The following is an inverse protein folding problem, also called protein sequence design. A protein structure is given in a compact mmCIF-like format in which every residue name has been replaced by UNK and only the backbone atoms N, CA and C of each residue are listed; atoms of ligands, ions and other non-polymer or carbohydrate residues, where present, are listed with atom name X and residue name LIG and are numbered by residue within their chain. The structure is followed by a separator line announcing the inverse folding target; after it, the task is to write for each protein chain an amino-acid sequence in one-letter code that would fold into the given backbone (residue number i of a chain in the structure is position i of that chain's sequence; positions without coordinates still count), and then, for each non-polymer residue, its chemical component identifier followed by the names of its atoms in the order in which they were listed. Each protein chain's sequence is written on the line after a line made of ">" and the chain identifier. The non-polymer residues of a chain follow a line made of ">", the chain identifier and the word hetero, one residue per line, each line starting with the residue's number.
data_IF_312208525821
#
_entry.id   IF_312208525821
#
_cell.length_a   1.000
_cell.length_b   1.000
_cell.length_c   1.000
_cell.angle_alpha   90.00
_cell.angle_beta   90.00
_cell.angle_gamma   90.00
#
_symmetry.space_group_name_H-M   'P 1'
#
loop_
_entity.id
_entity.type
_entity.pdbx_description
1 polymer ?
#
# COMPACT_ATOMS: atom_id res chain seq x y z
N UNK A 1 -1.51 -8.92 -13.10
CA UNK A 1 -2.30 -8.90 -11.60
C UNK A 1 -0.59 -8.59 -10.57
N UNK A 2 -0.62 -8.06 -9.53
CA UNK A 2 0.24 -7.55 -8.48
C UNK A 2 0.10 -9.05 -8.23
N UNK A 3 1.14 -9.49 -7.45
CA UNK A 3 1.49 -10.37 -6.02
C UNK A 3 0.54 -10.41 -5.32
N UNK A 4 0.47 -8.81 -4.37
CA UNK A 4 -0.55 -8.47 -3.58
C UNK A 4 -2.15 -9.18 -3.71
N UNK A 5 -2.50 -8.82 -5.45
CA UNK A 5 -3.77 -9.08 -5.49
C UNK A 5 -3.32 -10.64 -5.79
N UNK A 6 -3.06 -11.83 -6.22
CA UNK A 6 -3.37 -13.09 -6.52
C UNK A 6 -3.17 -13.47 -4.62
N UNK A 7 -2.42 -13.04 -3.47
CA UNK A 7 -2.12 -13.14 -2.44
C UNK A 7 -3.29 -13.14 -1.70
N UNK A 8 -4.20 -12.06 -2.12
CA UNK A 8 -5.39 -11.65 -1.14
C UNK A 8 -6.84 -12.29 -1.39
N UNK A 9 -6.54 -12.84 -3.01
CA UNK A 9 -7.69 -13.60 -3.65
C UNK A 9 -7.35 -14.72 -3.12
N UNK A 10 -6.44 -15.56 -2.65
CA UNK A 10 -6.62 -16.46 -1.96
C UNK A 10 -6.54 -16.94 -0.91
N UNK A 11 -6.48 -15.58 0.16
CA UNK A 11 -6.29 -15.59 1.49
C UNK A 11 -8.20 -15.63 1.54
N UNK A 12 -9.02 -14.94 1.37
CA UNK A 12 -10.50 -15.09 1.16
C UNK A 12 -10.88 -15.81 1.25
N UNK A 13 -10.16 -17.14 0.53
CA UNK A 13 -10.99 -18.52 0.19
C UNK A 13 -10.32 -19.16 1.59
N UNK A 14 -9.63 -18.71 2.91
CA UNK A 14 -9.38 -19.29 3.77
C UNK A 14 -9.26 -21.14 3.65
N UNK A 15 -8.66 -21.20 2.52
CA UNK A 15 -8.16 -22.64 1.64
C UNK A 15 -6.85 -23.55 2.94
N UNK A 16 -6.31 -22.28 3.03
CA UNK A 16 -4.88 -22.26 3.31
C UNK A 16 -4.89 -21.87 4.51
N UNK A 17 -3.90 -21.64 5.72
CA UNK A 17 -3.57 -21.26 6.83
C UNK A 17 -2.35 -19.91 6.51
N UNK A 18 -2.78 -18.96 6.81
CA UNK A 18 -1.82 -17.68 6.31
C UNK A 18 -0.39 -17.74 6.83
N UNK A 19 0.45 -18.87 7.49
CA UNK A 19 1.38 -18.90 7.30
C UNK A 19 2.29 -19.60 6.28
N UNK A 20 1.22 -20.90 5.74
CA UNK A 20 1.74 -21.56 4.81
C UNK A 20 1.42 -20.12 3.54
N UNK A 21 0.52 -19.75 3.22
CA UNK A 21 0.44 -19.29 2.13
C UNK A 21 1.20 -17.71 2.11
N UNK A 22 1.98 -17.51 3.33
CA UNK A 22 3.05 -16.77 3.13
C UNK A 22 4.26 -17.41 2.84
N UNK A 23 4.44 -18.65 3.14
CA UNK A 23 5.75 -19.36 2.58
C UNK A 23 5.83 -19.09 1.15
N UNK A 24 4.09 -19.86 0.70
CA UNK A 24 4.31 -19.97 -0.71
C UNK A 24 5.00 -18.51 -1.81
N UNK A 25 4.31 -17.57 -1.34
CA UNK A 25 4.62 -16.25 -1.96
C UNK A 25 5.82 -15.75 -1.07
N UNK A 26 6.71 -16.43 -0.39
CA UNK A 26 7.94 -15.60 -0.49
C UNK A 26 8.03 -14.29 0.61
N UNK A 27 6.49 -14.36 1.25
CA UNK A 27 6.41 -12.78 1.99
C UNK A 27 6.50 -13.28 3.89
N UNK A 28 6.77 -12.30 4.39
CA UNK A 28 6.89 -12.35 5.86
C UNK A 28 5.47 -12.42 6.22
N UNK A 29 5.13 -13.30 7.73
CA UNK A 29 3.92 -12.75 8.33
C UNK A 29 3.30 -11.92 8.22
N UNK A 30 4.19 -11.03 8.68
CA UNK A 30 3.62 -9.55 8.91
C UNK A 30 3.46 -8.54 7.53
N UNK A 31 3.90 -8.88 6.60
CA UNK A 31 3.72 -8.37 5.09
C UNK A 31 2.49 -9.22 5.12
N UNK A 32 1.88 -10.30 5.08
CA UNK A 32 0.81 -10.80 4.82
C UNK A 32 -0.42 -9.83 5.88
N UNK A 33 -0.55 -9.90 6.75
CA UNK A 33 -1.27 -9.12 7.94
C UNK A 33 -1.47 -8.08 7.46
N UNK A 34 -0.85 -7.37 6.93
CA UNK A 34 -0.57 -5.91 6.56
C UNK A 34 -1.31 -5.57 5.43
N UNK A 35 -1.16 -6.89 4.38
CA UNK A 35 -2.08 -7.23 3.27
C UNK A 35 -3.68 -7.11 3.31
N UNK A 36 -3.87 -8.37 4.15
CA UNK A 36 -4.99 -8.21 5.13
C UNK A 36 -6.17 -6.81 5.32
N UNK A 37 -5.08 -6.67 6.53
CA UNK A 37 -5.46 -5.29 7.07
C UNK A 37 -6.30 -4.39 6.34
N UNK A 38 -5.80 -4.06 5.07
CA UNK A 38 -5.37 -2.76 3.83
C UNK A 38 -7.00 -3.67 2.83
N UNK A 39 -8.41 -2.26 2.88
CA UNK A 39 -9.12 -2.58 2.05
C UNK A 39 -8.68 -2.52 0.94
N UNK A 40 -7.75 -1.97 0.30
CA UNK A 40 -7.35 -1.39 -0.72
C UNK A 40 -6.35 -2.25 -1.62
N UNK A 41 -6.15 -2.96 -2.37
CA UNK A 41 -5.19 -3.72 -3.31
C UNK A 41 -4.39 -2.43 -4.32
N UNK A 42 -5.01 -1.22 -4.17
CA UNK A 42 -4.21 -0.25 -5.25
C UNK A 42 -2.71 0.26 -4.60
N UNK A 43 -1.81 0.10 -5.47
CA UNK A 43 -0.35 1.22 -4.99
C UNK A 43 -0.34 2.41 -5.36
N UNK A 44 -0.60 2.61 -3.69
CA UNK A 44 -0.54 4.66 -3.24
C UNK A 44 0.94 4.49 -3.97
N UNK A 45 1.02 5.71 -4.09
CA UNK A 45 1.96 7.22 -4.07
C UNK A 45 3.24 6.40 -3.20
N UNK A 46 4.43 6.51 -3.14
CA UNK A 46 5.54 6.35 -2.38
C UNK A 46 6.02 7.60 -2.06
N UNK A 47 5.12 8.74 -2.86
CA UNK A 47 5.57 10.13 -2.61
C UNK A 47 5.00 10.15 -1.20
N UNK A 48 6.23 11.00 -0.21
CA UNK A 48 5.60 11.76 0.62
C UNK A 48 4.59 12.91 0.93
N UNK A 49 3.12 12.83 1.53
CA UNK A 49 2.44 13.98 1.60
C UNK A 49 2.89 15.42 1.36
N UNK A 50 3.83 15.59 2.42
CA UNK A 50 4.41 16.62 3.19
C UNK A 50 6.26 16.51 2.68
N UNK A 51 6.52 17.41 1.11
CA UNK A 51 7.74 17.27 0.61
C UNK A 51 8.18 19.08 1.51
N UNK A 52 9.21 19.02 2.56
CA UNK A 52 9.84 20.20 2.85
C UNK A 52 10.32 21.55 2.26
N UNK A 53 10.79 21.25 0.98
CA UNK A 53 10.98 22.21 -0.34
C UNK A 53 9.40 22.66 -1.34
N UNK A 54 8.46 22.26 -0.63
CA UNK A 54 7.71 23.33 -1.37
C UNK A 54 7.61 24.78 -0.88
N UNK A 55 8.35 25.55 -2.07
CA UNK A 55 8.56 26.95 -1.79
C UNK A 55 6.48 27.52 -1.86
N UNK A 56 6.52 28.09 -0.44
CA UNK A 56 5.29 29.07 -0.54
C UNK A 56 5.07 29.78 -1.91
N UNK A 57 3.97 29.85 -2.60
CA UNK A 57 3.95 30.34 -3.85
C UNK A 57 3.67 31.52 -3.17
N UNK A 58 5.02 32.68 -3.57
CA UNK A 58 4.70 34.06 -3.38
C UNK A 58 2.90 34.95 -3.73
N UNK A 59 2.55 34.97 -3.07
CA UNK A 59 1.19 35.64 -2.94
C UNK A 59 1.56 37.17 -3.68
N UNK A 60 0.87 36.74 -4.95
CA UNK A 60 1.10 38.10 -5.59
C UNK A 60 0.03 39.06 -5.05
N UNK A 61 1.21 39.74 -4.55
CA UNK A 61 0.03 41.16 -4.30
C UNK A 61 -0.14 41.44 -5.44
N UNK A 62 -1.27 41.81 -5.55
CA UNK A 62 -2.19 42.72 -6.99
C UNK A 62 -1.59 44.16 -6.35
N UNK A 63 -1.09 45.16 -7.65
CA UNK A 63 -2.05 45.51 -8.48
C UNK A 63 -3.58 45.88 -7.74
N UNK A 64 -2.82 47.00 -7.38
CA UNK A 64 -4.00 48.46 -7.38
C UNK A 64 -3.69 49.10 -6.03
#
# INVERSE_FOLDING_TARGET
>A
MSQRREFLALAVGQSVPLSELCRRFGISRKTGYKWLARDEVVDRSRRPHTSPRRPRRPAMLGLL
#
